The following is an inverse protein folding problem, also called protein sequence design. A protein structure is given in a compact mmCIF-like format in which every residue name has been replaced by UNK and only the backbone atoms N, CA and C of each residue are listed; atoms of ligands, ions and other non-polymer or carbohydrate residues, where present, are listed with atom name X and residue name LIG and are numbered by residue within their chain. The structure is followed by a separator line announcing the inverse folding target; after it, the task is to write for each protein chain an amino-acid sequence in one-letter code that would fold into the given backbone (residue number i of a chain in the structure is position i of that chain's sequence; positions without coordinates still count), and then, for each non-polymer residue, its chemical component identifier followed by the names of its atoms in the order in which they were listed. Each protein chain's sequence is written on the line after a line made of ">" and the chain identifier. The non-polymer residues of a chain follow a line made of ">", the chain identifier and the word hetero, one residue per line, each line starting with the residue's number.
data_IF_369880772611
#
_entry.id   IF_369880772611
#
_cell.length_a   1.000
_cell.length_b   1.000
_cell.length_c   1.000
_cell.angle_alpha   90.00
_cell.angle_beta   90.00
_cell.angle_gamma   90.00
#
_symmetry.space_group_name_H-M   'P 1'
#
loop_
_entity.id
_entity.type
_entity.pdbx_description
1 polymer ?
#
# COMPACT_ATOMS: atom_id res chain seq x y z
N UNK A 1 -8.65 0.41 3.49
CA UNK A 1 -9.51 1.08 2.58
C UNK A 1 -8.78 2.51 1.85
N UNK A 2 -7.59 3.14 2.39
CA UNK A 2 -7.24 3.90 1.61
C UNK A 2 -6.90 3.48 -0.36
N UNK A 3 -6.49 2.34 -0.42
CA UNK A 3 -6.52 2.13 -2.22
C UNK A 3 -7.85 2.50 -2.58
N UNK A 4 -9.22 2.45 -2.58
CA UNK A 4 -10.53 3.25 -3.31
C UNK A 4 -10.12 4.63 -4.07
N UNK A 5 -9.62 5.17 -2.47
CA UNK A 5 -9.37 6.93 -2.92
C UNK A 5 -8.01 7.14 -3.77
N UNK A 6 -7.25 6.69 -3.42
CA UNK A 6 -5.84 6.48 -4.40
C UNK A 6 -6.17 6.19 -6.00
N UNK A 7 -7.22 5.03 -5.87
CA UNK A 7 -7.76 4.46 -7.47
C UNK A 7 -8.75 5.65 -8.13
N UNK A 8 -9.68 6.42 -7.09
CA UNK A 8 -10.40 7.17 -7.80
C UNK A 8 -9.01 8.34 -8.63
N UNK A 9 -8.25 8.91 -7.38
CA UNK A 9 -7.26 10.07 -8.18
C UNK A 9 -6.38 9.61 -9.03
N UNK A 10 -5.93 8.30 -8.92
CA UNK A 10 -5.21 8.25 -9.99
C UNK A 10 -5.90 7.72 -11.61
N UNK A 11 -7.10 7.95 -11.66
CA UNK A 11 -7.97 7.51 -12.82
C UNK A 11 -8.26 9.11 -13.33
N UNK A 12 -8.49 9.87 -12.55
CA UNK A 12 -8.55 11.75 -12.26
C UNK A 12 -7.20 12.12 -13.08
N UNK A 13 -6.36 11.72 -12.53
CA UNK A 13 -5.04 12.09 -12.99
C UNK A 13 -4.29 11.52 -14.92
N UNK A 14 -5.17 10.08 -14.78
CA UNK A 14 -5.09 9.50 -15.89
C UNK A 14 -5.70 10.59 -17.00
N UNK A 15 -7.15 10.51 -16.31
CA UNK A 15 -7.90 11.41 -17.45
C UNK A 15 -7.68 12.27 -17.62
N UNK A 16 -6.89 13.54 -17.18
CA UNK A 16 -6.60 14.78 -17.13
C UNK A 16 -5.21 15.26 -17.91
N UNK A 17 -4.31 13.41 -18.44
CA UNK A 17 -3.09 13.50 -19.24
C UNK A 17 -1.77 13.36 -18.40
N UNK A 18 -2.14 13.58 -16.70
CA UNK A 18 -1.13 13.92 -15.83
C UNK A 18 0.09 12.80 -15.64
N UNK A 19 -0.43 11.55 -16.55
CA UNK A 19 0.60 10.24 -16.33
C UNK A 19 0.82 10.28 -17.58
N UNK A 20 1.08 10.84 -18.52
CA UNK A 20 1.44 10.20 -20.13
C UNK A 20 3.02 10.40 -19.88
N UNK A 21 3.89 10.65 -19.61
CA UNK A 21 5.26 10.64 -19.10
C UNK A 21 5.49 10.40 -17.94
N UNK A 22 4.86 9.66 -17.55
CA UNK A 22 5.00 8.64 -15.86
C UNK A 22 6.28 7.81 -16.09
N UNK A 23 7.19 7.70 -15.68
CA UNK A 23 8.43 7.03 -15.73
C UNK A 23 8.53 6.00 -14.63
N UNK A 24 8.08 6.98 -13.42
CA UNK A 24 8.57 5.94 -12.00
C UNK A 24 7.52 5.87 -11.64
N UNK A 25 7.41 4.91 -10.39
CA UNK A 25 5.91 5.06 -9.43
C UNK A 25 6.68 4.67 -7.92
N UNK A 26 7.14 5.20 -6.58
CA UNK A 26 7.11 4.65 -5.49
C UNK A 26 5.91 4.65 -4.53
N UNK A 27 6.10 3.50 -3.84
CA UNK A 27 4.68 3.13 -3.36
C UNK A 27 4.93 2.19 -1.77
N UNK A 28 4.07 2.16 -1.38
CA UNK A 28 3.81 1.20 -0.08
C UNK A 28 2.20 0.91 0.51
N UNK A 29 2.46 -0.14 0.90
CA UNK A 29 0.83 -0.59 1.61
C UNK A 29 -0.06 -0.32 0.31
N UNK A 30 -1.39 0.21 0.76
CA UNK A 30 -2.18 0.42 -0.20
C UNK A 30 -1.54 0.76 -1.73
N UNK A 31 -1.12 1.95 -1.52
CA UNK A 31 -0.18 2.33 -2.55
C UNK A 31 0.77 1.04 -3.67
N UNK A 32 1.35 0.15 -2.85
CA UNK A 32 1.89 -0.88 -3.56
C UNK A 32 0.98 -2.10 -4.22
N UNK A 33 -0.06 -2.21 -3.53
CA UNK A 33 -1.73 -2.94 -4.66
C UNK A 33 -1.76 -2.11 -5.70
N UNK A 34 -2.15 -0.34 -5.62
CA UNK A 34 -2.71 0.30 -6.95
C UNK A 34 -1.09 0.15 -7.87
N UNK A 35 -0.52 0.92 -7.46
CA UNK A 35 0.95 0.91 -8.35
C UNK A 35 1.05 -0.37 -9.22
N UNK A 36 1.49 -1.69 -8.23
CA UNK A 36 1.60 -2.80 -9.09
C UNK A 36 0.36 -3.07 -10.32
N UNK A 37 -0.47 -3.24 -9.45
CA UNK A 37 -2.00 -2.94 -10.10
C UNK A 37 -1.67 -2.84 -11.86
N UNK A 38 -1.86 -1.18 -11.69
CA UNK A 38 -1.47 -0.09 -13.10
C UNK A 38 -0.71 -0.58 -13.78
N UNK A 39 0.65 -0.76 -13.25
CA UNK A 39 1.89 -1.07 -14.25
C UNK A 39 1.63 -2.63 -14.55
N UNK A 40 1.26 -3.41 -13.88
CA UNK A 40 0.88 -4.68 -14.62
C UNK A 40 0.06 -4.65 -15.55
N UNK A 41 -1.13 -4.19 -15.51
CA UNK A 41 -2.43 -4.14 -16.37
C UNK A 41 -2.06 -2.76 -17.85
N UNK A 42 -0.65 -2.63 -17.72
CA UNK A 42 -0.27 -1.12 -18.85
C UNK A 42 -0.94 -0.03 -18.72
N UNK A 43 -1.75 0.42 -17.41
CA UNK A 43 -2.20 1.46 -17.48
C UNK A 43 -3.91 1.25 -18.09
N UNK A 44 -3.83 0.31 -17.72
CA UNK A 44 -5.83 -0.34 -18.08
C UNK A 44 -6.52 0.54 -17.14
N UNK A 45 -7.04 1.42 -16.74
CA UNK A 45 -7.86 2.01 -15.20
C UNK A 45 -8.97 0.66 -15.24
N UNK A 46 -9.87 0.47 -16.60
CA UNK A 46 -10.95 -0.54 -16.29
C UNK A 46 -10.60 -2.06 -15.81
N UNK A 47 -9.69 -2.67 -15.67
CA UNK A 47 -8.94 -3.57 -15.17
C UNK A 47 -8.10 -3.17 -14.09
N UNK A 48 -7.96 -2.28 -13.87
CA UNK A 48 -7.45 -2.34 -12.24
C UNK A 48 -8.51 -1.15 -11.44
N UNK A 49 -9.51 -0.86 -11.27
CA UNK A 49 -10.88 -0.47 -10.99
C UNK A 49 -11.32 -1.93 -10.86
N UNK A 50 -11.88 -2.61 -11.71
CA UNK A 50 -12.58 -4.16 -11.23
C UNK A 50 -11.60 -4.54 -10.51
N UNK A 51 -10.37 -4.71 -10.30
CA UNK A 51 -9.44 -5.81 -10.28
C UNK A 51 -9.55 -5.56 -8.66
N UNK A 52 -9.67 -3.93 -8.04
CA UNK A 52 -9.33 -3.46 -7.02
C UNK A 52 -10.81 -3.88 -5.84
N UNK A 53 -11.85 -3.70 -6.97
CA UNK A 53 -13.31 -3.16 -6.35
C UNK A 53 -13.55 -4.85 -6.02
N UNK A 54 -13.19 -5.69 -7.03
CA UNK A 54 -13.59 -6.95 -6.39
C UNK A 54 -12.28 -7.51 -5.66
N UNK A 55 -11.49 -7.49 -4.93
CA UNK A 55 -10.79 -7.89 -4.07
C UNK A 55 -10.90 -8.13 -2.75
N UNK A 56 -10.96 -9.42 -2.80
CA UNK A 56 -11.68 -9.48 -1.48
C UNK A 56 -10.75 -9.75 -0.23
N UNK A 57 -10.51 -8.71 1.02
CA UNK A 57 -9.40 -8.64 1.33
C UNK A 57 -10.20 -9.32 2.97
N UNK A 58 -11.52 -9.33 2.96
CA UNK A 58 -12.53 -9.48 3.92
C UNK A 58 -12.39 -10.71 3.85
N UNK A 59 -12.36 -11.79 3.22
CA UNK A 59 -12.02 -13.54 3.22
C UNK A 59 -10.83 -13.50 4.21
N UNK A 60 -9.85 -13.11 4.16
CA UNK A 60 -8.95 -13.29 5.47
C UNK A 60 -9.37 -13.31 6.80
N UNK A 61 -9.05 -15.14 7.47
CA UNK A 61 -9.88 -14.64 8.93
C UNK A 61 -8.65 -14.33 10.09
N UNK A 62 -8.92 -13.30 10.87
CA UNK A 62 -8.06 -13.25 11.90
C UNK A 62 -8.15 -14.70 12.97
N UNK A 63 -6.86 -15.22 13.60
CA UNK A 63 -6.79 -16.76 14.30
C UNK A 63 -5.68 -15.32 15.49
N UNK A 64 -6.74 -15.95 17.01
CA UNK A 64 -5.35 -15.23 18.40
C UNK A 64 -4.43 -16.57 18.35
N UNK A 65 -4.73 -17.77 17.89
CA UNK A 65 -2.80 -18.76 18.26
C UNK A 65 -2.06 -18.02 17.16
N UNK A 66 -2.47 -17.16 15.89
CA UNK A 66 -1.39 -16.71 15.27
C UNK A 66 -0.69 -15.68 15.91
N UNK A 67 -0.96 -14.45 16.91
CA UNK A 67 -0.32 -13.71 17.87
C UNK A 67 1.02 -14.60 18.04
N UNK A 68 0.95 -15.54 19.16
CA UNK A 68 2.24 -16.20 19.66
C UNK A 68 2.63 -17.13 18.74
N UNK A 69 2.18 -17.66 17.63
CA UNK A 69 2.77 -18.69 16.53
C UNK A 69 3.66 -18.15 15.68
N UNK A 70 2.76 -16.52 15.27
CA UNK A 70 3.37 -16.17 13.82
C UNK A 70 3.16 -14.60 13.97
N UNK A 71 3.07 -14.14 15.42
CA UNK A 71 3.10 -12.38 15.53
C UNK A 71 2.52 -12.04 15.07
N UNK A 72 1.16 -12.16 14.23
CA UNK A 72 0.28 -11.40 13.64
C UNK A 72 -1.40 -12.53 13.72
N UNK A 73 -2.41 -11.60 14.08
CA UNK A 73 -3.67 -12.23 13.85
C UNK A 73 -4.09 -12.85 12.56
N UNK A 74 -3.31 -12.54 11.20
CA UNK A 74 -3.35 -12.80 10.38
C UNK A 74 -2.16 -13.74 9.60
N UNK A 75 -2.26 -14.79 8.95
CA UNK A 75 -1.50 -15.43 8.47
C UNK A 75 -1.01 -14.46 7.17
N UNK A 76 0.11 -14.07 6.94
CA UNK A 76 0.61 -12.91 5.74
C UNK A 76 0.75 -13.62 4.28
N UNK A 77 0.64 -15.27 4.70
CA UNK A 77 0.30 -16.07 3.43
C UNK A 77 -1.07 -15.87 2.32
N UNK A 78 -1.48 -15.79 3.23
CA UNK A 78 -2.93 -15.59 2.87
C UNK A 78 -2.83 -14.12 1.55
N UNK A 79 -2.51 -13.13 2.05
CA UNK A 79 -2.50 -11.94 1.07
C UNK A 79 -1.66 -12.18 -0.35
N UNK A 80 -0.29 -12.99 0.24
CA UNK A 80 0.20 -13.93 -0.88
C UNK A 80 -0.72 -14.24 -2.01
N UNK A 81 -1.53 -15.63 -1.39
CA UNK A 81 -2.30 -15.82 -2.18
C UNK A 81 -3.24 -15.02 -3.44
N UNK A 82 -3.93 -13.96 -2.38
CA UNK A 82 -4.48 -12.61 -3.34
C UNK A 82 -3.57 -12.11 -4.25
N UNK A 83 -3.08 -12.13 -4.11
CA UNK A 83 -2.18 -11.34 -5.08
C UNK A 83 -1.23 -11.92 -5.72
N UNK A 84 -0.98 -13.70 -5.90
CA UNK A 84 -0.71 -14.44 -6.81
C UNK A 84 -1.70 -14.24 -7.36
N UNK A 85 -3.03 -14.67 -7.14
CA UNK A 85 -4.34 -14.41 -7.90
C UNK A 85 -4.72 -13.57 -9.31
N UNK A 86 -3.91 -12.16 -8.79
CA UNK A 86 -3.72 -11.03 -9.42
C UNK A 86 -2.81 -10.81 -10.66
N UNK A 87 -1.59 -11.12 -10.31
CA UNK A 87 -0.55 -11.11 -11.00
C UNK A 87 0.48 -11.96 -11.75
N UNK A 88 0.21 -13.49 -11.27
CA UNK A 88 0.33 -14.80 -11.41
C UNK A 88 1.74 -14.69 -10.93
N UNK A 89 2.95 -15.70 -11.34
CA UNK A 89 4.24 -15.60 -10.64
C UNK A 89 5.12 -14.81 -11.38
N UNK A 90 4.46 -13.44 -12.00
CA UNK A 90 5.11 -12.48 -12.93
C UNK A 90 6.22 -11.53 -11.26
N UNK A 91 7.34 -11.48 -12.36
CA UNK A 91 8.84 -10.95 -11.83
C UNK A 91 8.74 -9.75 -12.15
N UNK A 92 9.54 -8.37 -11.08
CA UNK A 92 9.61 -7.15 -11.65
C UNK A 92 10.15 -7.13 -12.74
N UNK A 93 11.32 -7.94 -13.09
CA UNK A 93 11.96 -8.54 -14.29
C UNK A 93 10.81 -8.21 -15.91
N UNK A 94 9.68 -8.96 -15.67
CA UNK A 94 8.77 -9.17 -16.88
C UNK A 94 7.86 -7.81 -16.46
N UNK A 95 8.00 -7.14 -15.88
CA UNK A 95 6.82 -5.76 -15.55
C UNK A 95 7.55 -4.69 -17.04
N UNK A 96 6.58 -4.21 -17.81
CA UNK A 96 6.70 -3.13 -18.94
C UNK A 96 6.46 -2.11 -18.45
N UNK A 97 6.72 -0.59 -19.07
CA UNK A 97 6.20 0.87 -18.28
C UNK A 97 6.85 0.85 -17.56
N UNK A 98 6.50 2.05 -16.49
CA UNK A 98 6.64 2.90 -15.64
C UNK A 98 7.56 1.89 -14.88
N UNK A 99 8.59 2.33 -13.99
CA UNK A 99 9.57 1.83 -13.36
C UNK A 99 8.96 2.03 -11.79
N UNK A 100 8.44 0.74 -11.17
CA UNK A 100 8.11 0.85 -9.55
C UNK A 100 9.00 0.32 -8.56
N UNK A 101 8.85 0.87 -7.50
CA UNK A 101 9.76 1.03 -6.17
C UNK A 101 8.88 0.62 -5.11
N UNK A 102 8.71 -0.74 -4.75
CA UNK A 102 8.01 -1.26 -3.84
C UNK A 102 8.30 -0.95 -2.42
N UNK A 103 8.54 -0.38 -1.44
CA UNK A 103 9.14 -0.30 0.06
C UNK A 103 8.24 -1.19 1.01
N UNK A 104 9.53 -2.00 1.13
CA UNK A 104 9.51 -3.10 2.75
C UNK A 104 10.49 -2.34 3.88
N UNK A 105 9.67 -2.34 5.06
CA UNK A 105 10.34 -1.75 6.33
C UNK A 105 10.72 -2.91 6.74
N UNK A 106 12.45 -3.21 6.88
CA UNK A 106 13.20 -4.19 7.82
C UNK A 106 13.30 -4.01 9.00
N UNK A 107 12.97 -4.21 10.23
CA UNK A 107 12.99 -4.07 11.47
C UNK A 107 13.84 -4.19 12.06
N UNK A 108 15.01 -5.24 11.44
CA UNK A 108 16.50 -5.91 12.17
C UNK A 108 17.51 -4.35 11.23
N UNK A 109 17.55 -4.36 10.40
CA UNK A 109 18.58 -3.00 9.68
C UNK A 109 17.98 -1.82 10.36
N UNK A 110 16.47 -1.84 10.52
CA UNK A 110 16.42 -0.27 10.73
C UNK A 110 15.69 0.35 9.38
N UNK A 111 15.80 -0.11 8.12
CA UNK A 111 15.99 0.60 6.93
C UNK A 111 14.89 0.15 6.10
N UNK A 112 14.31 1.07 5.05
CA UNK A 112 13.71 0.87 3.94
C UNK A 112 14.25 0.32 2.70
N UNK A 113 13.93 -0.90 2.20
CA UNK A 113 14.16 -1.96 1.11
C UNK A 113 13.36 -1.22 -0.04
N UNK A 114 13.79 -0.79 -0.80
CA UNK A 114 12.99 -0.67 -2.12
C UNK A 114 12.90 -2.04 -3.16
N UNK A 115 11.90 -3.25 -3.68
CA UNK A 115 12.11 -3.87 -4.12
C UNK A 115 11.42 -3.48 -5.62
N UNK A 116 12.11 -3.73 -6.71
CA UNK A 116 12.30 -3.17 -7.92
C UNK A 116 12.85 -3.78 -8.67
N UNK A 117 12.62 -3.88 -10.52
CA UNK A 117 13.45 -3.86 -11.92
C UNK A 117 15.02 -4.29 -11.13
N UNK A 118 15.80 -3.04 -10.88
CA UNK A 118 16.95 -2.63 -10.14
C UNK A 118 17.46 -3.60 -9.11
N UNK A 119 16.94 -3.72 -8.28
CA UNK A 119 17.50 -3.99 -7.13
C UNK A 119 16.96 -5.19 -6.77
N UNK A 120 15.59 -6.26 -7.11
CA UNK A 120 15.21 -7.26 -6.84
C UNK A 120 14.66 -8.60 -8.51
N UNK A 121 15.55 -7.86 -9.40
CA UNK A 121 14.70 -8.14 -10.96
C UNK A 121 13.65 -9.37 -10.80
N UNK A 122 14.13 -10.65 -9.73
CA UNK A 122 13.92 -11.39 -9.74
C UNK A 122 12.71 -12.22 -9.25
N UNK A 123 12.43 -11.29 -8.05
CA UNK A 123 11.56 -10.96 -6.83
C UNK A 123 10.26 -11.04 -7.51
N UNK A 124 8.95 -12.17 -6.93
CA UNK A 124 7.54 -12.13 -7.54
C UNK A 124 7.04 -10.50 -7.49
N UNK A 125 5.89 -10.04 -7.82
CA UNK A 125 5.43 -8.59 -7.75
C UNK A 125 4.53 -9.07 -6.69
N UNK A 126 3.82 -10.72 -6.74
CA UNK A 126 2.74 -10.61 -5.80
C UNK A 126 3.63 -10.28 -3.96
N UNK A 127 5.18 -11.15 -4.35
CA UNK A 127 5.70 -11.53 -2.59
C UNK A 127 6.28 -9.91 -2.16
N UNK A 128 6.46 -9.05 -2.91
CA UNK A 128 6.91 -7.18 -2.43
C UNK A 128 5.89 -6.69 -2.52
N UNK A 129 4.55 -6.87 -3.29
CA UNK A 129 3.25 -6.18 -2.66
C UNK A 129 2.44 -6.80 -1.15
N UNK A 130 2.76 -8.06 -1.28
CA UNK A 130 2.34 -8.62 0.27
C UNK A 130 3.44 -7.74 0.98
N UNK A 131 4.75 -8.25 1.26
CA UNK A 131 5.65 -7.94 1.76
C UNK A 131 5.22 -5.98 2.39
N UNK A 132 4.83 -5.14 1.75
CA UNK A 132 4.86 -3.71 1.90
C UNK A 132 3.16 -3.69 1.94
N UNK A 133 2.28 -4.80 2.30
CA UNK A 133 1.08 -4.75 2.96
C UNK A 133 0.89 -5.28 4.27
N UNK A 134 2.23 -5.42 5.13
CA UNK A 134 2.47 -6.37 6.36
C UNK A 134 2.37 -5.35 7.83
N UNK A 135 1.21 -4.57 8.13
CA UNK A 135 0.98 -4.08 8.73
C UNK A 135 1.39 -5.03 10.41
N UNK A 136 2.05 -4.87 11.14
CA UNK A 136 2.70 -5.48 12.38
C UNK A 136 1.46 -5.78 13.30
N UNK A 137 1.69 -6.97 13.95
CA UNK A 137 0.58 -7.73 14.66
C UNK A 137 -0.77 -7.72 14.06
N UNK A 138 -1.24 -7.39 12.80
CA UNK A 138 -2.37 -7.15 11.86
C UNK A 138 -1.92 -8.92 11.36
N UNK A 139 -1.17 -8.65 9.77
CA UNK A 139 -0.64 -9.69 10.02
C UNK A 139 1.06 -10.30 10.43
N UNK A 140 1.43 -11.82 9.71
CA UNK A 140 2.02 -11.84 10.51
C UNK A 140 3.10 -11.52 9.16
N UNK A 141 4.80 -11.02 10.11
CA UNK A 141 5.90 -10.77 9.51
C UNK A 141 6.55 -11.61 8.19
N UNK A 142 7.13 -11.36 7.62
CA UNK A 142 8.22 -12.10 6.59
C UNK A 142 9.58 -12.39 7.33
N UNK A 143 9.90 -13.36 7.51
CA UNK A 143 11.17 -13.65 8.14
C UNK A 143 12.05 -14.54 7.32
N UNK A 144 13.19 -13.83 6.75
CA UNK A 144 13.90 -14.32 5.29
C UNK A 144 15.11 -13.64 5.73
N UNK A 145 16.35 -14.41 5.05
CA UNK A 145 17.81 -14.25 5.55
C UNK A 145 18.42 -13.10 6.47
N UNK A 146 17.61 -13.35 7.84
CA UNK A 146 17.98 -12.35 8.80
C UNK A 146 17.27 -11.26 8.89
N UNK A 147 16.25 -10.84 8.20
CA UNK A 147 15.38 -9.57 8.19
C UNK A 147 14.05 -10.03 8.74
N UNK A 148 13.80 -9.02 9.30
CA UNK A 148 12.37 -9.27 9.71
C UNK A 148 11.25 -8.20 8.85
N UNK A 149 10.83 -8.50 7.82
CA UNK A 149 9.71 -7.57 6.76
C UNK A 149 8.72 -7.17 7.18
N UNK A 150 7.67 -5.93 7.18
CA UNK A 150 6.51 -5.69 7.20
C UNK A 150 6.51 -4.20 6.26
N UNK A 151 5.41 -3.55 6.83
CA UNK A 151 4.70 -2.69 5.80
C UNK A 151 6.04 -1.38 5.55
N UNK A 152 6.05 -1.11 4.74
CA UNK A 152 7.03 0.16 4.38
C UNK A 152 6.91 1.17 4.91
N UNK A 153 5.28 1.79 4.85
CA UNK A 153 4.96 2.66 5.48
C UNK A 153 5.26 2.68 7.43
N UNK A 154 5.92 1.86 8.04
CA UNK A 154 6.64 2.33 9.20
C UNK A 154 7.64 2.64 9.75
N UNK A 155 8.89 2.84 8.41
CA UNK A 155 9.35 3.38 8.21
C UNK A 155 9.30 4.46 7.52
N UNK A 156 8.35 4.40 6.60
CA UNK A 156 8.33 5.94 4.99
C UNK A 156 7.20 5.75 4.89
N UNK A 157 6.25 6.58 5.30
CA UNK A 157 4.77 6.74 5.33
C UNK A 157 4.88 7.03 3.70
N UNK A 158 5.50 8.05 3.22
CA UNK A 158 5.85 8.35 1.96
C UNK A 158 6.88 7.96 1.45
N UNK A 159 7.03 6.81 0.82
CA UNK A 159 7.76 6.32 -0.16
C UNK A 159 9.01 7.52 -1.20
N UNK A 160 10.03 8.31 -0.67
CA UNK A 160 10.05 9.14 -1.50
C UNK A 160 11.53 8.89 -1.71
N UNK A 161 12.68 8.33 -1.14
CA UNK A 161 13.95 8.19 -1.68
C UNK A 161 14.34 7.87 -2.95
N UNK A 162 13.48 6.98 -3.62
CA UNK A 162 13.91 7.20 -5.40
C UNK A 162 13.61 8.71 -6.11
N UNK A 163 12.57 9.71 -5.20
CA UNK A 163 12.94 10.96 -5.76
C UNK A 163 13.46 12.19 -5.53
N UNK A 164 14.34 11.44 -4.54
CA UNK A 164 15.49 12.87 -4.25
C UNK A 164 16.16 13.19 -4.83
N UNK A 165 16.09 14.67 -5.39
CA UNK A 165 17.00 15.49 -6.42
C UNK A 165 15.98 14.78 -7.95
N UNK A 166 15.16 14.65 -7.89
CA UNK A 166 13.91 14.75 -9.36
C UNK A 166 13.15 15.95 -9.25
N UNK A 167 12.60 16.18 -10.42
CA UNK A 167 11.60 17.39 -10.42
C UNK A 167 10.69 16.58 -11.06
N UNK A 168 9.51 17.58 -10.90
CA UNK A 168 7.90 16.51 -11.44
C UNK A 168 7.80 15.89 -10.71
N UNK A 169 8.06 15.61 -9.71
CA UNK A 169 7.33 15.07 -8.56
C UNK A 169 5.74 14.94 -8.21
N UNK A 170 4.59 14.05 -8.07
CA UNK A 170 3.52 14.15 -7.50
C UNK A 170 3.15 12.96 -6.62
N UNK A 171 2.65 13.42 -5.42
CA UNK A 171 2.23 12.62 -4.56
C UNK A 171 0.66 12.45 -3.97
N UNK A 172 0.92 11.75 -4.06
CA UNK A 172 -0.89 10.89 -3.42
C UNK A 172 -0.98 10.26 -1.98
N UNK A 173 -1.11 10.87 -1.29
CA UNK A 173 -1.06 11.15 0.18
C UNK A 173 -2.41 10.40 1.00
N UNK A 174 -2.82 9.41 1.74
CA UNK A 174 -3.61 9.30 2.39
C UNK A 174 -4.12 9.88 3.34
N UNK A 175 -4.56 10.32 4.38
CA UNK A 175 -5.02 10.70 5.90
C UNK A 175 -6.26 10.30 6.37
N UNK A 176 -5.87 9.52 7.43
CA UNK A 176 -7.21 9.24 8.77
C UNK A 176 -7.05 9.71 9.60
N UNK A 177 -8.72 10.96 9.56
CA UNK A 177 -8.95 11.94 10.14
C UNK A 177 -9.77 10.87 11.53
N UNK A 178 -10.08 9.45 11.31
CA UNK A 178 -10.74 9.29 12.40
C UNK A 178 -9.75 8.89 13.80
N UNK A 179 -8.58 8.16 13.34
CA UNK A 179 -7.43 7.55 14.19
C UNK A 179 -7.10 8.63 15.46
N UNK A 180 -6.94 9.85 14.92
CA UNK A 180 -6.59 10.97 15.95
C UNK A 180 -7.70 11.42 17.03
N UNK A 181 -8.87 10.85 17.28
CA UNK A 181 -9.55 11.60 17.95
C UNK A 181 -10.48 10.76 18.90
N UNK A 182 -10.27 9.48 18.77
CA UNK A 182 -10.81 7.84 19.41
C UNK A 182 -10.20 7.58 20.51
N UNK A 183 -10.16 7.34 22.08
CA UNK A 183 -9.58 6.87 22.80
C UNK A 183 -10.31 5.44 22.79
N UNK A 184 -8.88 4.64 22.65
CA UNK A 184 -9.01 2.88 22.24
C UNK A 184 -10.02 2.26 23.00
N UNK A 185 -10.94 1.44 22.59
CA UNK A 185 -11.56 0.56 23.48
C UNK A 185 -12.11 -0.58 23.45
N UNK A 186 -10.76 -1.10 22.64
CA UNK A 186 -10.23 -2.55 22.72
C UNK A 186 -9.00 -2.71 22.12
N UNK A 187 -8.45 -4.06 22.31
CA UNK A 187 -6.82 -4.28 22.09
C UNK A 187 -6.52 -4.03 20.74
N UNK A 188 -7.48 -4.24 20.02
CA UNK A 188 -7.16 -3.95 18.32
C UNK A 188 -7.03 -2.66 18.06
N UNK A 189 -7.72 -1.55 19.26
CA UNK A 189 -8.13 -0.15 18.27
C UNK A 189 -6.98 0.52 19.22
N UNK A 190 -6.34 -0.40 20.14
CA UNK A 190 -5.07 0.28 21.00
C UNK A 190 -3.54 0.08 20.19
N UNK A 191 -3.75 -1.40 19.64
CA UNK A 191 -2.30 -1.47 18.99
C UNK A 191 -2.85 -0.65 17.01
N UNK A 192 -3.29 -0.70 16.78
CA UNK A 192 -3.78 -0.01 15.60
C UNK A 192 -3.74 1.75 16.09
N UNK A 193 -3.51 2.31 17.18
CA UNK A 193 -3.40 3.89 17.09
C UNK A 193 -2.14 3.79 17.66
N UNK A 194 -1.46 2.82 18.12
CA UNK A 194 0.24 2.72 18.20
C UNK A 194 0.68 3.00 16.68
N UNK A 195 0.59 2.12 16.15
CA UNK A 195 0.90 1.55 14.71
C UNK A 195 0.79 2.81 13.87
N UNK A 196 -0.45 3.82 14.09
CA UNK A 196 -0.49 5.32 13.50
C UNK A 196 0.35 6.06 14.05
N UNK A 197 0.57 5.80 15.51
CA UNK A 197 1.45 6.73 15.90
C UNK A 197 2.92 6.93 15.76
N UNK A 198 3.29 5.84 15.08
CA UNK A 198 4.75 5.08 14.58
C UNK A 198 5.07 5.91 13.53
N UNK A 199 3.69 5.35 12.33
CA UNK A 199 3.89 5.68 11.13
C UNK A 199 3.85 7.48 10.64
N UNK A 200 2.99 7.94 11.69
CA UNK A 200 2.99 9.57 11.53
C UNK A 200 4.29 10.32 12.07
N UNK A 201 5.10 9.76 12.81
CA UNK A 201 6.14 10.21 13.42
C UNK A 201 7.24 10.18 12.40
N UNK A 202 7.31 9.61 11.48
CA UNK A 202 8.18 9.08 10.29
C UNK A 202 7.48 9.74 9.31
N UNK A 203 6.54 10.46 8.92
CA UNK A 203 6.25 11.10 8.12
C UNK A 203 6.86 12.66 7.70
N UNK A 204 7.29 12.01 6.82
CA UNK A 204 8.45 13.61 6.14
C UNK A 204 7.92 13.94 4.91
N UNK A 205 7.57 15.51 4.96
CA UNK A 205 7.00 16.66 3.95
C UNK A 205 8.10 17.16 3.21
N UNK A 206 8.01 16.53 1.54
CA UNK A 206 8.36 17.15 0.75
C UNK A 206 8.44 18.47 0.54
N UNK A 207 8.72 19.74 0.32
CA UNK A 207 7.74 20.80 -0.36
C UNK A 207 7.89 20.84 -2.15
N UNK A 208 9.18 20.10 -2.70
CA UNK A 208 9.26 19.99 -4.04
C UNK A 208 8.17 19.41 -4.67
N UNK A 209 7.47 18.92 -3.69
CA UNK A 209 6.38 17.54 -4.74
C UNK A 209 4.76 18.05 -4.64
N UNK A 210 4.14 18.53 -5.62
CA UNK A 210 2.91 18.57 -5.73
C UNK A 210 1.86 17.67 -5.15
N UNK A 211 1.06 17.70 -4.31
CA UNK A 211 0.20 16.87 -3.17
C UNK A 211 -0.91 16.90 -4.04
N UNK A 212 -1.67 15.36 -3.60
CA UNK A 212 -3.08 15.52 -3.30
C UNK A 212 -3.23 14.67 -1.91
N UNK A 213 -4.09 15.24 -0.85
CA UNK A 213 -4.17 14.60 0.37
C UNK A 213 -5.49 14.03 -0.07
N UNK A 214 -5.60 12.94 0.47
CA UNK A 214 -7.03 12.05 0.34
C UNK A 214 -7.77 12.04 1.58
N UNK A 215 -8.57 12.52 2.09
CA UNK A 215 -9.15 12.36 3.57
C UNK A 215 -9.76 11.66 3.56
N UNK A 216 -10.20 10.46 4.83
CA UNK A 216 -11.76 9.90 4.94
C UNK A 216 -11.67 9.66 6.81
N UNK A 217 -13.28 9.35 7.09
CA UNK A 217 -12.95 8.96 8.10
C UNK A 217 -13.61 7.82 8.20
N UNK A 218 -13.26 6.84 7.53
CA UNK A 218 -13.19 5.58 7.41
C UNK A 218 -12.16 4.77 8.14
N UNK A 219 -12.28 3.85 8.71
CA UNK A 219 -10.94 3.13 9.37
C UNK A 219 -10.37 2.59 8.05
N UNK A 220 -8.89 2.54 7.73
CA UNK A 220 -8.22 1.87 6.61
C UNK A 220 -8.13 0.34 6.82
N UNK A 221 -8.46 -0.21 8.01
CA UNK A 221 -8.76 -1.61 8.58
C UNK A 221 -9.54 -2.30 8.67
N UNK A 222 -10.63 -1.08 8.06
CA UNK A 222 -11.74 -2.07 8.09
C UNK A 222 -12.28 -2.61 6.54
N UNK A 223 -11.76 -4.19 6.46
CA UNK A 223 -11.41 -5.00 5.30
C UNK A 223 -13.13 -5.30 4.99
N UNK A 224 -14.48 -5.16 5.41
CA UNK A 224 -15.36 -5.72 5.23
C UNK A 224 -16.16 -4.59 4.86
N UNK A 225 -15.89 -3.72 4.59
CA UNK A 225 -16.74 -2.69 3.55
C UNK A 225 -17.83 -3.19 2.48
N UNK A 226 -18.41 -2.77 2.33
CA UNK A 226 -19.74 -2.91 1.05
C UNK A 226 -18.93 -2.40 0.31
N UNK A 227 -19.28 -3.14 -1.58
CA UNK A 227 -19.40 -2.64 -2.49
C UNK A 227 -19.15 -0.92 -2.84
N UNK A 228 -20.89 -0.87 -2.39
CA UNK A 228 -21.15 0.59 -2.65
C UNK A 228 -20.14 1.69 -1.88
N UNK A 229 -19.71 1.46 -0.64
CA UNK A 229 -18.70 2.71 0.11
C UNK A 229 -17.54 1.66 -0.74
N UNK A 230 -16.98 1.10 -1.16
CA UNK A 230 -16.20 1.13 -1.98
C UNK A 230 -16.06 1.85 -3.36
N UNK A 231 -17.19 2.16 -4.18
CA UNK A 231 -17.57 3.01 -5.37
C UNK A 231 -17.34 4.51 -4.49
N UNK A 232 -18.13 4.34 -3.44
CA UNK A 232 -18.39 5.99 -3.01
C UNK A 232 -16.41 6.04 -2.04
N UNK A 233 -15.82 5.89 -2.15
CA UNK A 233 -14.86 5.89 -1.76
C UNK A 233 -13.91 6.40 -2.97
N UNK A 234 -14.33 5.90 -3.60
CA UNK A 234 -13.51 6.15 -5.17
C UNK A 234 -13.75 6.99 -5.76
N UNK A 235 -15.27 7.67 -5.78
CA UNK A 235 -15.51 8.75 -6.05
C UNK A 235 -15.16 10.29 -5.59
N UNK A 236 -15.07 9.63 -4.11
CA UNK A 236 -14.28 11.00 -3.29
C UNK A 236 -13.18 11.31 -3.62
N UNK A 237 -12.13 9.93 -4.31
CA UNK A 237 -11.05 10.42 -4.64
C UNK A 237 -10.74 10.80 -5.63
N UNK A 238 -11.83 10.56 -6.39
CA UNK A 238 -11.78 11.44 -8.29
C UNK A 238 -12.38 12.53 -7.89
N UNK A 239 -12.93 13.23 -6.60
CA UNK A 239 -13.17 14.53 -6.72
C UNK A 239 -12.16 15.28 -6.22
N UNK A 240 -11.20 14.65 -5.95
CA UNK A 240 -10.29 15.22 -4.93
C UNK A 240 -9.19 15.94 -5.70
N UNK A 241 -9.36 15.97 -7.15
CA UNK A 241 -8.11 16.34 -7.84
C UNK A 241 -9.04 17.56 -8.76
#
# INVERSE_FOLDING_TARGET
>A
MAIFMMMGALAKLKETGQLEDLEEISCSSAGAILASTFVFFKGDLKKVIDTGLNMDLGSVKPQLKNIITKWGLIDSKELYKIFLGIFGPVTFRDLEGPKIHVAVSDLISGRVIYCSRDTTPDLEVAEAVRRSCIAPFIFSPVVTNGSVLVDGSVFEESPHVPFIGKESVFEIRYIDKVQSKKVPDSLFSYVTLVLWAVILKNRVTYKAFNRVELETDINIFDFKISRGMRQRLFLEGYGSL
#
